data_IF_005823146082
#
_entry.id   IF_005823146082
#
_cell.length_a   1.000
_cell.length_b   1.000
_cell.length_c   1.000
_cell.angle_alpha   90.00
_cell.angle_beta   90.00
_cell.angle_gamma   90.00
#
_symmetry.space_group_name_H-M   'P 1'
#
loop_
_entity.id
_entity.type
_entity.pdbx_description
1 polymer ?
#
# COMPACT_ATOMS: atom_id res chain seq x y z
N UNK A 1 -44.86 -39.42 -13.43
CA UNK A 1 -44.76 -38.75 -12.15
C UNK A 1 -43.64 -39.43 -11.63
N UNK A 2 -42.38 -39.53 -11.56
CA UNK A 2 -41.50 -40.25 -10.98
C UNK A 2 -40.20 -39.19 -10.70
N UNK A 3 -39.62 -39.17 -9.73
CA UNK A 3 -39.17 -38.12 -8.96
C UNK A 3 -37.48 -38.02 -9.02
N UNK A 4 -37.19 -36.98 -9.14
CA UNK A 4 -36.02 -36.18 -9.23
C UNK A 4 -35.00 -36.94 -8.15
N UNK A 5 -33.51 -37.13 -8.83
CA UNK A 5 -32.67 -37.10 -7.71
C UNK A 5 -30.74 -36.41 -8.65
N UNK A 6 -31.30 -35.49 -7.77
CA UNK A 6 -29.78 -34.22 -7.74
C UNK A 6 -28.90 -35.03 -7.23
N UNK A 7 -28.06 -35.23 -7.52
CA UNK A 7 -26.17 -35.60 -7.16
C UNK A 7 -26.08 -34.08 -6.82
N UNK A 8 -25.57 -34.06 -5.24
CA UNK A 8 -25.25 -32.84 -4.54
C UNK A 8 -23.43 -32.85 -5.11
N UNK A 9 -22.91 -31.45 -5.15
CA UNK A 9 -21.37 -30.61 -5.96
C UNK A 9 -20.71 -31.57 -4.30
N UNK A 10 -19.77 -32.14 -4.96
CA UNK A 10 -18.70 -32.33 -4.30
C UNK A 10 -17.57 -31.56 -3.81
N UNK A 11 -18.11 -31.69 -2.78
CA UNK A 11 -16.70 -30.22 -2.26
C UNK A 11 -14.80 -30.90 -2.30
N UNK A 12 -14.27 -30.06 -2.93
CA UNK A 12 -12.82 -30.52 -2.84
C UNK A 12 -12.40 -29.57 -1.60
N UNK A 13 -11.63 -30.12 -0.78
CA UNK A 13 -10.66 -30.05 0.45
C UNK A 13 -9.37 -29.38 -0.80
N UNK A 14 -9.27 -28.18 -0.50
CA UNK A 14 -7.74 -27.64 -0.71
C UNK A 14 -7.36 -27.42 0.36
N UNK A 15 -6.60 -28.22 1.15
CA UNK A 15 -5.79 -28.10 2.03
C UNK A 15 -4.28 -27.44 2.40
N UNK A 16 -4.53 -26.49 2.81
CA UNK A 16 -3.43 -25.55 3.17
C UNK A 16 -2.15 -26.32 3.59
N UNK A 17 -0.80 -25.61 2.84
CA UNK A 17 0.49 -26.09 3.28
C UNK A 17 1.41 -24.86 3.07
N UNK A 18 1.57 -24.36 3.71
CA UNK A 18 2.80 -23.32 4.13
C UNK A 18 2.84 -23.86 5.66
N UNK A 19 3.58 -24.36 6.09
CA UNK A 19 4.14 -24.75 7.48
C UNK A 19 5.28 -25.08 7.44
N UNK A 20 6.70 -24.49 7.58
CA UNK A 20 7.89 -24.68 7.76
C UNK A 20 9.33 -24.62 6.74
N UNK A 21 9.58 -23.26 7.64
CA UNK A 21 11.12 -22.88 7.68
C UNK A 21 11.50 -21.95 8.70
N UNK A 22 11.52 -22.66 9.88
CA UNK A 22 12.13 -21.43 10.77
C UNK A 22 13.75 -22.11 10.98
N UNK A 23 14.39 -21.20 10.88
CA UNK A 23 15.80 -21.90 11.26
C UNK A 23 16.88 -20.69 11.61
N UNK A 24 17.29 -20.50 12.49
CA UNK A 24 17.81 -18.95 12.67
C UNK A 24 19.47 -19.53 12.88
N UNK A 25 19.91 -18.51 12.65
CA UNK A 25 21.42 -18.46 12.74
C UNK A 25 21.52 -17.11 13.15
N UNK A 26 21.72 -16.78 14.44
CA UNK A 26 22.34 -15.57 15.14
C UNK A 26 24.43 -15.72 14.77
N UNK A 27 24.85 -14.32 13.93
CA UNK A 27 25.94 -14.07 13.55
C UNK A 27 26.19 -12.96 15.06
N UNK A 28 27.04 -13.01 15.76
CA UNK A 28 27.87 -12.69 16.91
C UNK A 28 28.72 -11.06 16.67
N UNK A 29 28.75 -10.01 17.14
CA UNK A 29 29.70 -9.28 16.59
C UNK A 29 31.24 -9.17 17.19
N UNK A 30 31.79 -8.84 16.96
CA UNK A 30 33.00 -8.49 17.92
C UNK A 30 33.33 -6.95 18.00
N UNK A 31 33.34 -6.95 19.77
CA UNK A 31 33.31 -5.34 20.74
C UNK A 31 35.21 -5.45 20.22
N UNK A 32 35.64 -3.92 19.64
CA UNK A 32 36.91 -3.38 20.83
C UNK A 32 36.94 -2.55 21.76
N UNK A 33 37.85 -2.76 23.02
CA UNK A 33 38.08 -2.45 23.85
C UNK A 33 38.32 -0.76 23.73
N UNK A 34 37.98 -0.55 25.14
CA UNK A 34 38.04 0.94 25.69
C UNK A 34 39.84 0.72 26.73
N UNK A 35 40.01 1.68 26.42
CA UNK A 35 41.82 2.36 26.76
C UNK A 35 41.41 3.26 28.12
N UNK A 36 41.80 3.02 28.94
CA UNK A 36 41.94 4.15 30.17
C UNK A 36 42.57 4.69 30.34
N UNK A 37 43.49 5.74 30.29
CA UNK A 37 44.11 6.90 31.29
C UNK A 37 44.22 7.43 32.35
N UNK A 38 45.03 7.02 33.04
CA UNK A 38 44.88 7.64 34.67
C UNK A 38 45.78 8.70 34.55
N UNK A 39 46.02 10.01 35.14
CA UNK A 39 46.91 10.40 36.46
C UNK A 39 45.84 11.48 36.80
N UNK A 40 46.86 11.47 38.13
CA UNK A 40 45.75 12.22 39.41
C UNK A 40 46.96 13.78 39.60
N UNK A 41 45.83 14.93 40.06
CA UNK A 41 46.25 15.38 40.97
C UNK A 41 47.16 16.97 41.17
N UNK A 42 46.97 18.15 41.80
CA UNK A 42 47.23 18.80 42.69
C UNK A 42 46.15 20.36 42.55
N UNK A 43 45.54 20.70 43.38
CA UNK A 43 45.14 21.17 44.48
C UNK A 43 45.61 22.66 44.75
N UNK A 44 44.21 23.43 44.75
CA UNK A 44 44.16 24.50 45.76
C UNK A 44 43.94 26.18 45.30
N UNK A 45 42.63 26.95 45.75
CA UNK A 45 42.02 27.94 45.79
C UNK A 45 43.16 29.12 46.36
N UNK A 46 43.15 30.54 46.52
CA UNK A 46 41.62 31.24 46.20
C UNK A 46 41.59 32.72 45.46
N UNK A 47 40.31 32.83 45.29
CA UNK A 47 39.60 34.24 45.76
C UNK A 47 40.05 35.78 45.30
N UNK A 48 39.21 36.51 44.17
CA UNK A 48 38.56 37.55 44.89
C UNK A 48 38.19 38.83 43.56
N UNK A 49 36.95 39.38 43.62
CA UNK A 49 36.57 40.15 43.40
C UNK A 49 37.17 41.10 42.15
N UNK A 50 36.00 41.57 41.09
CA UNK A 50 35.30 42.85 40.23
C UNK A 50 34.27 43.01 39.58
N UNK A 51 33.45 43.97 39.70
CA UNK A 51 32.18 43.87 39.05
C UNK A 51 32.54 45.31 37.72
N UNK A 52 32.06 45.27 36.84
CA UNK A 52 31.64 46.52 35.43
C UNK A 52 30.77 45.86 34.77
N UNK A 53 29.81 47.14 34.45
CA UNK A 53 28.97 47.00 33.35
C UNK A 53 28.76 46.86 32.00
N UNK A 54 27.72 45.80 31.24
CA UNK A 54 27.98 45.90 29.71
C UNK A 54 27.41 47.09 28.84
N UNK A 55 27.45 47.49 27.52
CA UNK A 55 26.78 47.41 26.36
C UNK A 55 26.75 46.17 25.49
N UNK A 56 25.23 45.78 24.83
CA UNK A 56 25.26 44.80 23.32
C UNK A 56 25.85 45.78 22.39
N UNK A 57 26.13 44.76 21.43
CA UNK A 57 26.14 45.10 19.68
C UNK A 57 24.81 44.47 19.13
N UNK A 58 23.86 44.95 18.53
CA UNK A 58 22.92 45.32 17.40
C UNK A 58 23.18 44.22 16.47
N UNK A 59 22.53 43.25 16.34
CA UNK A 59 22.03 42.30 15.04
C UNK A 59 21.88 43.20 13.60
N UNK A 60 22.74 42.94 12.87
CA UNK A 60 22.71 43.63 11.87
C UNK A 60 22.59 42.23 10.81
N UNK A 61 20.72 42.23 11.34
CA UNK A 61 20.49 41.13 10.03
C UNK A 61 20.52 41.37 8.94
N UNK A 62 21.30 41.40 7.99
CA UNK A 62 20.96 40.45 6.99
C UNK A 62 20.20 39.66 6.84
N UNK A 63 18.66 39.76 6.37
CA UNK A 63 18.39 38.50 5.86
C UNK A 63 18.53 37.81 4.46
N UNK A 64 20.14 36.53 4.94
CA UNK A 64 20.14 35.98 3.81
C UNK A 64 18.90 34.92 4.32
N UNK A 65 17.73 35.12 3.37
CA UNK A 65 17.01 34.14 3.25
C UNK A 65 17.60 33.08 2.07
N UNK A 66 18.05 31.78 2.82
CA UNK A 66 18.39 30.85 2.03
C UNK A 66 17.12 30.24 1.76
N UNK A 67 17.04 29.99 -0.11
CA UNK A 67 16.05 29.30 -0.34
C UNK A 67 14.90 28.87 0.16
N UNK A 68 13.56 28.63 0.31
CA UNK A 68 12.24 28.82 0.41
C UNK A 68 12.38 27.18 -0.61
N UNK A 69 12.61 27.25 -1.87
CA UNK A 69 12.91 26.05 -2.79
C UNK A 69 13.24 24.77 -1.80
N UNK A 70 14.44 24.84 -0.82
CA UNK A 70 14.95 23.67 -0.30
C UNK A 70 13.93 23.23 0.49
N UNK A 71 12.87 23.80 1.23
CA UNK A 71 12.18 23.74 2.74
C UNK A 71 10.97 22.96 2.15
N UNK A 72 10.23 23.23 0.70
CA UNK A 72 9.08 22.63 0.85
C UNK A 72 8.98 21.82 -0.16
N UNK A 73 10.06 21.14 -0.60
CA UNK A 73 10.19 19.43 -1.00
C UNK A 73 10.67 18.83 0.35
N UNK A 74 10.99 19.53 1.64
CA UNK A 74 11.20 18.87 2.41
C UNK A 74 9.67 19.31 3.61
N UNK A 75 8.44 19.29 2.90
CA UNK A 75 7.73 19.44 3.51
C UNK A 75 6.60 18.36 2.38
N UNK A 76 7.23 17.13 2.03
CA UNK A 76 6.44 15.62 1.76
C UNK A 76 6.45 15.72 0.16
N UNK A 77 6.94 15.80 -0.81
CA UNK A 77 6.13 16.24 -2.16
C UNK A 77 7.19 15.17 -2.93
N UNK A 78 8.29 15.78 -3.03
CA UNK A 78 9.42 15.07 -4.19
C UNK A 78 10.19 14.11 -4.28
N UNK A 79 11.15 13.86 -3.26
CA UNK A 79 12.02 12.26 -3.03
C UNK A 79 10.34 10.79 -2.44
N UNK A 80 9.33 11.04 -1.74
CA UNK A 80 8.88 10.52 -1.23
C UNK A 80 7.85 9.82 -2.54
N UNK A 81 7.05 10.97 -3.77
CA UNK A 81 6.27 10.39 -4.43
C UNK A 81 6.86 9.51 -5.59
N UNK A 82 8.27 9.89 -5.40
CA UNK A 82 9.31 8.71 -6.85
C UNK A 82 9.30 7.63 -6.11
N UNK A 83 9.95 7.64 -4.70
CA UNK A 83 10.39 6.08 -4.39
C UNK A 83 8.65 5.68 -3.99
N UNK A 84 7.51 6.21 -3.68
CA UNK A 84 6.16 5.71 -4.10
C UNK A 84 5.78 4.45 -5.43
N UNK A 85 6.40 5.88 -6.51
CA UNK A 85 6.29 4.94 -7.88
C UNK A 85 7.15 4.00 -8.00
N UNK A 86 8.91 3.55 -7.13
CA UNK A 86 9.39 2.78 -7.73
C UNK A 86 8.84 1.50 -6.61
N UNK A 87 8.16 1.80 -5.52
CA UNK A 87 7.17 0.97 -4.73
C UNK A 87 6.40 -0.03 -5.50
N UNK A 88 5.45 0.95 -6.02
CA UNK A 88 4.76 0.77 -7.31
C UNK A 88 5.03 -0.38 -8.30
N UNK A 89 6.13 -0.22 -8.91
CA UNK A 89 6.63 -0.84 -9.52
C UNK A 89 7.03 -2.14 -9.37
N UNK A 90 7.34 -2.31 -8.15
CA UNK A 90 8.12 -3.19 -7.57
C UNK A 90 6.48 -4.17 -7.10
N UNK A 91 6.02 -3.58 -6.24
CA UNK A 91 4.91 -4.65 -5.96
C UNK A 91 4.11 -4.69 -7.38
N UNK A 92 3.58 -4.52 -8.43
CA UNK A 92 3.67 -5.07 -9.64
C UNK A 92 4.41 -6.29 -10.30
N UNK A 93 5.79 -6.02 -10.46
CA UNK A 93 6.78 -6.96 -10.28
C UNK A 93 6.51 -8.19 -9.26
N UNK A 94 6.57 -7.82 -8.16
CA UNK A 94 6.09 -9.25 -6.99
C UNK A 94 4.89 -9.97 -7.28
N UNK A 95 4.00 -9.27 -7.71
CA UNK A 95 2.63 -10.06 -8.40
C UNK A 95 2.45 -10.62 -9.25
N UNK A 96 3.99 -10.62 -10.71
CA UNK A 96 4.00 -11.30 -11.56
C UNK A 96 4.57 -12.32 -11.24
N UNK A 97 5.31 -12.62 -10.39
CA UNK A 97 6.12 -13.46 -9.83
C UNK A 97 5.59 -14.21 -9.04
N UNK A 98 4.02 -14.28 -8.70
CA UNK A 98 3.52 -14.78 -7.38
C UNK A 98 3.57 -14.87 -6.27
N UNK A 99 4.87 -13.34 -5.82
CA UNK A 99 4.61 -13.37 -4.45
C UNK A 99 3.55 -12.02 -4.09
N UNK A 100 2.33 -12.23 -3.95
CA UNK A 100 1.24 -11.72 -3.72
C UNK A 100 1.34 -11.08 -2.36
N UNK A 101 1.63 -11.26 -1.23
CA UNK A 101 1.84 -10.51 -0.14
C UNK A 101 3.00 -9.55 -0.55
N UNK A 102 4.33 -10.17 -0.75
CA UNK A 102 5.38 -8.87 -1.17
C UNK A 102 4.49 -7.90 -1.67
N UNK A 103 3.78 -8.09 -2.82
CA UNK A 103 3.28 -7.03 -3.86
C UNK A 103 2.47 -5.93 -2.58
N UNK A 104 1.44 -7.25 -2.04
CA UNK A 104 0.38 -6.13 -1.41
C UNK A 104 1.74 -5.01 -0.29
N UNK A 105 2.43 -5.50 0.26
CA UNK A 105 2.84 -4.92 1.52
C UNK A 105 4.21 -3.60 0.41
N UNK A 106 4.51 -3.60 -0.88
CA UNK A 106 4.99 -2.35 -1.75
C UNK A 106 3.88 -1.57 -1.91
N UNK A 107 2.67 -2.21 -2.23
CA UNK A 107 1.54 -1.06 -2.74
C UNK A 107 1.09 -0.11 -1.17
N UNK A 108 1.31 -1.17 -0.09
CA UNK A 108 0.43 0.05 0.85
C UNK A 108 2.01 0.80 1.47
N UNK A 109 3.17 0.67 1.02
CA UNK A 109 4.60 1.44 1.43
C UNK A 109 4.12 2.34 0.32
N UNK A 110 3.54 2.75 -0.86
CA UNK A 110 3.61 3.13 -1.63
C UNK A 110 2.63 4.40 -1.44
N UNK A 111 1.53 3.91 -0.56
CA UNK A 111 0.32 4.40 -0.15
C UNK A 111 0.96 5.58 1.42
N UNK A 112 1.95 4.86 1.64
CA UNK A 112 2.20 5.71 3.36
C UNK A 112 3.63 6.85 2.56
N UNK A 113 4.22 6.32 1.79
CA UNK A 113 5.22 7.24 0.93
C UNK A 113 4.18 8.74 0.25
N UNK A 114 3.48 8.36 -0.41
CA UNK A 114 2.24 9.62 -0.77
C UNK A 114 1.16 8.70 -0.96
N UNK A 115 0.18 9.32 -0.06
CA UNK A 115 -1.26 8.50 0.41
C UNK A 115 -1.99 9.28 -0.91
N UNK A 116 -1.60 10.28 -1.56
CA UNK A 116 -2.81 10.72 -2.99
C UNK A 116 -2.79 8.87 -4.42
N UNK A 117 -1.89 8.32 -4.28
CA UNK A 117 -1.77 6.85 -4.81
C UNK A 117 -2.73 6.03 -4.29
N UNK A 118 -3.39 6.25 -2.90
CA UNK A 118 -3.92 5.14 -2.83
C UNK A 118 -5.61 5.51 -4.01
N UNK A 119 -5.97 6.22 -4.46
CA UNK A 119 -7.08 6.25 -5.56
C UNK A 119 -7.24 6.14 -6.83
N UNK A 120 -5.58 5.55 -7.44
CA UNK A 120 -5.20 4.91 -8.30
C UNK A 120 -4.72 3.28 -8.30
N UNK A 121 -4.79 3.32 -7.38
CA UNK A 121 -4.23 1.73 -7.13
C UNK A 121 -5.25 0.31 -7.14
N UNK A 122 -5.32 0.37 -8.46
CA UNK A 122 -6.13 -0.87 -8.43
C UNK A 122 -5.66 -2.05 -8.43
N UNK A 123 -4.11 -2.13 -8.52
CA UNK A 123 -3.72 -3.45 -8.42
C UNK A 123 -3.26 -3.64 -7.02
N UNK A 124 -3.34 -2.60 -6.44
CA UNK A 124 -3.24 -3.53 -4.73
C UNK A 124 -4.97 -4.09 -4.36
N UNK A 125 -6.05 -3.77 -4.85
CA UNK A 125 -7.06 -4.55 -4.86
C UNK A 125 -6.76 -6.05 -5.82
N UNK A 126 -6.00 -6.14 -6.98
CA UNK A 126 -6.00 -7.49 -7.06
C UNK A 126 -5.43 -8.54 -6.05
N UNK A 127 -4.26 -7.67 -5.75
CA UNK A 127 -3.48 -8.35 -4.61
C UNK A 127 -4.04 -8.85 -3.16
N UNK A 128 -5.22 -7.49 -2.57
CA UNK A 128 -5.81 -7.94 -2.06
C UNK A 128 -6.83 -9.32 -2.18
N UNK A 129 -7.53 -9.66 -3.34
CA UNK A 129 -8.43 -10.43 -3.77
C UNK A 129 -8.11 -11.85 -3.76
N UNK A 130 -6.68 -11.78 -4.35
CA UNK A 130 -5.87 -13.26 -4.56
C UNK A 130 -5.23 -13.54 -2.74
N UNK A 131 -5.09 -12.84 -1.73
CA UNK A 131 -5.27 -12.90 -0.34
C UNK A 131 -6.23 -12.75 -0.02
N UNK A 132 -7.29 -13.39 -0.39
CA UNK A 132 -8.75 -13.56 0.36
C UNK A 132 -9.26 -12.25 1.38
N UNK A 133 -9.16 -11.36 1.05
CA UNK A 133 -8.89 -9.95 1.47
C UNK A 133 -10.07 -9.01 0.91
N UNK A 134 -11.00 -9.73 0.13
CA UNK A 134 -12.14 -8.88 -0.30
C UNK A 134 -12.67 -7.80 0.20
N UNK A 135 -13.12 -7.47 1.78
CA UNK A 135 -13.82 -6.80 1.66
C UNK A 135 -13.09 -5.04 1.57
N UNK A 136 -11.41 -5.43 1.16
CA UNK A 136 -10.67 -4.10 1.66
C UNK A 136 -10.47 -4.35 -0.27
N UNK A 137 -10.34 -5.27 -1.02
CA UNK A 137 -10.15 -5.50 -2.28
C UNK A 137 -11.46 -4.25 -2.95
N UNK A 138 -12.74 -5.03 -2.43
CA UNK A 138 -13.87 -4.03 -2.97
C UNK A 138 -13.96 -2.91 -2.60
N UNK A 139 -13.16 -2.16 -1.43
CA UNK A 139 -13.06 -0.67 -1.29
C UNK A 139 -11.91 -0.37 -2.10
N UNK A 140 -10.96 -0.83 -2.69
CA UNK A 140 -10.10 -0.40 -3.31
C UNK A 140 -10.52 -0.06 -4.87
N UNK A 141 -11.27 -0.85 -4.95
CA UNK A 141 -11.52 -0.71 -6.54
C UNK A 141 -12.54 0.27 -6.56
N UNK A 142 -13.85 0.45 -5.62
CA UNK A 142 -14.35 1.57 -5.32
C UNK A 142 -14.22 2.75 -5.46
N UNK A 143 -12.68 2.97 -4.68
CA UNK A 143 -11.71 4.18 -4.73
C UNK A 143 -11.22 4.35 -6.44
N UNK A 144 -11.46 3.27 -7.00
CA UNK A 144 -10.40 3.69 -8.38
C UNK A 144 -11.28 4.40 -9.17
N UNK A 145 -12.34 3.08 -9.30
CA UNK A 145 -13.63 3.70 -9.50
C UNK A 145 -13.96 5.19 -9.89
N UNK A 146 -14.38 5.62 -8.64
CA UNK A 146 -14.12 7.28 -8.10
C UNK A 146 -13.50 7.96 -8.62
N UNK A 147 -12.30 7.92 -9.20
CA UNK A 147 -11.55 8.69 -10.00
C UNK A 147 -11.59 8.02 -11.71
N UNK A 148 -11.64 6.73 -12.06
CA UNK A 148 -11.72 6.52 -13.54
C UNK A 148 -12.92 5.85 -13.73
N UNK A 149 -14.40 7.09 -13.58
CA UNK A 149 -15.67 5.97 -13.51
C UNK A 149 -16.21 5.82 -14.88
N UNK A 150 -15.26 5.28 -15.90
CA UNK A 150 -15.61 4.32 -17.08
C UNK A 150 -15.06 3.16 -17.34
N UNK A 151 -14.11 2.75 -16.50
CA UNK A 151 -13.59 1.83 -16.22
C UNK A 151 -14.08 0.73 -15.78
N UNK A 152 -15.03 -0.75 -17.02
CA UNK A 152 -15.36 -1.38 -16.79
C UNK A 152 -14.76 -2.44 -15.57
N UNK A 153 -13.43 -2.91 -15.86
CA UNK A 153 -12.75 -3.91 -15.71
C UNK A 153 -12.88 -3.79 -13.83
N UNK A 154 -12.46 -2.59 -13.34
CA UNK A 154 -12.65 -2.48 -11.86
C UNK A 154 -14.03 -2.53 -10.96
N UNK A 155 -15.19 -2.24 -11.64
CA UNK A 155 -16.72 -2.86 -11.62
C UNK A 155 -16.42 -4.27 -11.88
N UNK A 156 -15.82 -4.58 -12.41
CA UNK A 156 -16.07 -6.35 -12.34
C UNK A 156 -15.36 -6.81 -11.33
N UNK A 157 -13.90 -6.31 -11.21
CA UNK A 157 -13.08 -6.94 -9.73
C UNK A 157 -13.95 -6.47 -8.27
N UNK A 158 -14.37 -5.43 -8.51
CA UNK A 158 -15.75 -5.10 -7.23
C UNK A 158 -16.44 -6.22 -7.06
N UNK A 159 -17.42 -6.45 -8.00
CA UNK A 159 -17.95 -7.65 -7.71
C UNK A 159 -17.59 -8.85 -7.76
N UNK A 160 -16.29 -9.19 -7.90
CA UNK A 160 -15.56 -10.48 -7.73
C UNK A 160 -15.43 -10.21 -6.58
N UNK A 161 -14.91 -9.62 -6.09
CA UNK A 161 -14.70 -9.27 -4.33
C UNK A 161 -15.84 -9.44 -3.24
N UNK A 162 -17.09 -9.04 -3.95
CA UNK A 162 -18.41 -8.90 -3.42
C UNK A 162 -19.25 -10.52 -3.31
N UNK A 163 -18.83 -10.86 -4.33
CA UNK A 163 -19.35 -12.02 -4.84
C UNK A 163 -18.87 -13.37 -3.63
N UNK A 164 -17.74 -13.06 -3.31
CA UNK A 164 -16.95 -14.01 -2.54
C UNK A 164 -17.22 -13.51 -0.90
N UNK A 165 -18.13 -12.23 -0.62
CA UNK A 165 -18.37 -11.72 0.70
C UNK A 165 -19.95 -12.51 0.67
N UNK A 166 -20.80 -12.29 -0.10
CA UNK A 166 -21.95 -12.05 -0.24
C UNK A 166 -22.89 -13.28 -0.99
N UNK A 167 -22.05 -13.78 -2.07
CA UNK A 167 -22.57 -14.93 -3.07
C UNK A 167 -23.18 -13.89 -4.49
N UNK A 168 -23.42 -14.11 -5.47
CA UNK A 168 -23.20 -13.73 -6.72
C UNK A 168 -24.95 -13.20 -7.24
N UNK A 169 -25.75 -13.25 -6.35
CA UNK A 169 -26.81 -12.80 -6.48
C UNK A 169 -27.30 -11.46 -5.76
N UNK A 170 -26.52 -11.44 -4.44
CA UNK A 170 -26.14 -10.43 -3.60
C UNK A 170 -25.25 -9.45 -3.96
N UNK A 171 -24.14 -9.47 -4.69
CA UNK A 171 -23.10 -8.70 -5.39
C UNK A 171 -24.05 -8.11 -6.42
N UNK A 172 -24.93 -9.37 -7.38
CA UNK A 172 -25.64 -8.14 -8.33
C UNK A 172 -26.48 -7.60 -7.94
N UNK A 173 -27.11 -7.42 -6.97
CA UNK A 173 -27.98 -6.23 -6.27
C UNK A 173 -27.09 -5.14 -5.77
N UNK A 174 -26.05 -4.96 -5.54
CA UNK A 174 -25.35 -3.52 -5.20
C UNK A 174 -24.04 -3.63 -6.33
N UNK A 175 -23.91 -4.37 -7.18
CA UNK A 175 -23.34 -4.34 -8.76
C UNK A 175 -22.91 -2.67 -8.80
N UNK A 176 -21.38 -2.01 -8.86
CA UNK A 176 -20.84 -1.11 -9.16
C UNK A 176 -20.98 -0.68 -10.37
N UNK A 177 -21.62 0.37 -10.21
CA UNK A 177 -22.29 1.14 -12.10
C UNK A 177 -21.39 2.00 -12.66
N UNK A 178 -20.72 1.72 -13.54
CA UNK A 178 -19.74 3.15 -14.35
C UNK A 178 -20.24 3.52 -15.39
N UNK A 179 -19.80 4.40 -16.35
CA UNK A 179 -19.64 4.96 -17.46
C UNK A 179 -19.69 3.87 -18.56
N UNK A 180 -20.11 4.16 -19.58
CA UNK A 180 -19.83 3.44 -20.67
C UNK A 180 -18.34 2.97 -21.15
N UNK A 181 -17.69 2.16 -21.36
CA UNK A 181 -16.58 1.92 -21.86
C UNK A 181 -16.66 1.65 -23.67
N UNK A 182 -15.60 2.13 -24.22
CA UNK A 182 -15.91 2.08 -25.60
C UNK A 182 -16.31 0.48 -25.90
N UNK A 183 -14.99 -0.46 -25.60
CA UNK A 183 -14.71 -1.69 -25.83
C UNK A 183 -15.80 -2.34 -25.98
N UNK A 184 -16.45 -2.83 -27.15
CA UNK A 184 -17.70 -3.78 -27.22
C UNK A 184 -17.90 -4.84 -26.29
N UNK A 185 -16.51 -5.73 -26.32
CA UNK A 185 -15.95 -6.85 -25.73
C UNK A 185 -16.30 -6.70 -24.07
N UNK A 186 -15.93 -5.64 -24.07
CA UNK A 186 -16.07 -4.84 -22.06
C UNK A 186 -17.24 -4.85 -21.90
N UNK A 187 -18.40 -3.80 -22.67
CA UNK A 187 -19.31 -3.88 -22.00
C UNK A 187 -20.50 -5.05 -22.18
N UNK A 188 -20.38 -6.49 -23.21
CA UNK A 188 -20.47 -7.51 -23.01
C UNK A 188 -20.42 -7.85 -21.56
N UNK A 189 -18.85 -8.04 -21.29
CA UNK A 189 -18.27 -8.72 -20.03
C UNK A 189 -19.16 -7.61 -18.72
N UNK A 190 -19.61 -6.20 -18.52
CA UNK A 190 -20.27 -5.61 -17.75
C UNK A 190 -21.26 -6.74 -17.71
N UNK A 191 -22.14 -6.26 -18.71
CA UNK A 191 -23.49 -6.70 -18.91
C UNK A 191 -23.83 -8.07 -18.22
N UNK A 192 -23.07 -8.94 -18.66
CA UNK A 192 -22.51 -10.42 -17.49
C UNK A 192 -22.92 -10.16 -16.57
N UNK A 193 -21.71 -9.73 -15.91
CA UNK A 193 -21.76 -9.84 -14.54
C UNK A 193 -22.50 -8.46 -13.81
N UNK A 194 -23.83 -8.06 -14.09
CA UNK A 194 -24.70 -6.90 -13.70
C UNK A 194 -25.88 -8.36 -13.64
N UNK A 195 -26.10 -8.37 -15.19
CA UNK A 195 -27.49 -9.06 -15.42
C UNK A 195 -27.39 -10.45 -15.76
N UNK A 196 -26.31 -11.02 -15.69
CA UNK A 196 -26.44 -12.20 -16.03
C UNK A 196 -26.71 -12.92 -17.56
N UNK A 197 -25.94 -11.59 -18.46
CA UNK A 197 -26.12 -12.49 -20.20
C UNK A 197 -25.23 -13.35 -20.48
N UNK A 198 -25.58 -13.45 -21.58
CA UNK A 198 -25.40 -14.69 -22.62
C UNK A 198 -23.77 -15.07 -22.94
N UNK A 199 -23.23 -16.03 -22.54
CA UNK A 199 -22.17 -16.40 -22.36
C UNK A 199 -21.61 -16.23 -23.91
N UNK A 200 -22.43 -16.69 -24.52
CA UNK A 200 -21.76 -16.90 -26.05
C UNK A 200 -21.30 -15.23 -26.51
N UNK A 201 -21.77 -14.85 -26.25
CA UNK A 201 -21.44 -13.09 -26.51
C UNK A 201 -19.88 -12.87 -26.43
N UNK A 202 -19.48 -13.36 -25.61
CA UNK A 202 -18.31 -13.52 -25.22
C UNK A 202 -16.75 -14.11 -26.14
N UNK A 203 -17.12 -15.02 -27.07
CA UNK A 203 -16.74 -15.97 -28.13
C UNK A 203 -16.46 -15.14 -29.50
#
# INVERSE_FOLDING_TARGET
MALTQNPKPTTILISSVYNHFYLATSLTLPNPLRTKTNSRFFSAIPSSIHNLQQPLPIFSRRLFLPAVSGIWDAVTGGNNAREAVVAIRRGMLLFRQGDVLGSLAEFDKAIELDPRQKAYLWQRGLSLYYLDRFEEGAEQFRLDVAQNPNDTEESIWCFLCEAQLYGVDDARKQFLEVGRDPRPVMREAYNMFKDGGDPEKML
#
